data_IF_090609687555
#
_entry.id   IF_090609687555
#
_cell.length_a   1.000
_cell.length_b   1.000
_cell.length_c   1.000
_cell.angle_alpha   90.00
_cell.angle_beta   90.00
_cell.angle_gamma   90.00
#
_symmetry.space_group_name_H-M   'P 1'
#
loop_
_entity.id
_entity.type
_entity.pdbx_description
1 polymer ?
#
# COMPACT_ATOMS: atom_id res chain seq x y z
N UNK A 1 11.76 57.70 14.84
CA UNK A 1 11.63 57.08 14.36
C UNK A 1 11.92 55.53 13.82
N UNK A 2 11.20 54.61 14.00
CA UNK A 2 11.19 52.98 14.51
C UNK A 2 10.61 52.35 13.35
N UNK A 3 11.31 52.40 12.24
CA UNK A 3 11.35 51.43 11.40
C UNK A 3 10.55 49.92 11.73
N UNK A 4 9.38 49.79 11.79
CA UNK A 4 8.60 47.87 11.37
C UNK A 4 9.52 47.15 10.52
N UNK A 5 10.18 46.39 10.44
CA UNK A 5 10.45 45.71 9.90
C UNK A 5 9.05 44.39 10.01
N UNK A 6 8.46 44.03 8.33
CA UNK A 6 7.58 43.22 8.51
C UNK A 6 8.00 42.09 7.99
N UNK A 7 7.98 40.92 8.24
CA UNK A 7 8.81 39.65 8.26
C UNK A 7 7.57 39.02 7.59
N UNK A 8 7.55 38.31 6.01
CA UNK A 8 6.52 37.91 5.74
C UNK A 8 6.88 36.18 6.31
N UNK A 9 5.56 36.31 6.54
CA UNK A 9 4.96 34.94 7.13
C UNK A 9 4.95 33.87 5.90
N UNK A 10 5.74 33.13 6.15
CA UNK A 10 6.02 31.75 5.16
C UNK A 10 5.63 31.03 5.52
N UNK A 11 4.35 30.80 4.64
CA UNK A 11 3.01 29.96 4.30
C UNK A 11 3.68 28.75 4.45
N UNK A 12 3.67 27.83 5.63
CA UNK A 12 4.37 26.10 5.56
C UNK A 12 2.78 25.71 3.98
N UNK A 13 3.61 25.12 3.73
CA UNK A 13 2.73 24.22 2.35
C UNK A 13 1.36 23.41 2.96
N UNK A 14 1.03 23.81 2.86
CA UNK A 14 -0.59 23.16 2.79
C UNK A 14 -0.37 21.40 2.12
N UNK A 15 -0.73 20.96 3.42
CA UNK A 15 -1.09 19.23 3.34
C UNK A 15 -0.78 18.42 1.48
N UNK A 16 0.34 17.93 1.56
CA UNK A 16 0.32 17.82 0.23
C UNK A 16 -0.59 16.19 0.06
N UNK A 17 -1.63 16.35 -0.60
CA UNK A 17 -2.63 15.08 -0.79
C UNK A 17 -1.59 14.11 -1.79
N UNK A 18 -1.45 12.79 -1.09
CA UNK A 18 -1.23 12.09 -1.88
C UNK A 18 -1.96 11.36 -3.24
N UNK A 19 -1.73 11.28 -4.65
CA UNK A 19 -2.05 10.90 -5.51
C UNK A 19 -2.50 9.16 -5.75
N UNK A 20 -1.78 8.86 -4.67
CA UNK A 20 -2.56 7.28 -4.60
C UNK A 20 -2.53 6.90 -2.97
N UNK A 21 -2.61 5.48 -3.26
CA UNK A 21 -3.59 5.27 -1.51
C UNK A 21 -2.64 3.55 -1.60
N UNK A 22 -2.18 3.20 -0.90
CA UNK A 22 -1.85 1.45 -0.81
C UNK A 22 -3.16 1.20 0.61
N UNK A 23 -3.79 -0.12 -0.12
CA UNK A 23 -5.45 -0.46 0.20
C UNK A 23 -4.28 -1.92 0.51
N UNK A 24 -4.53 -2.40 2.22
CA UNK A 24 -4.39 -3.70 2.58
C UNK A 24 -4.97 -4.66 3.22
N UNK A 25 -5.68 -5.49 2.49
CA UNK A 25 -6.85 -6.54 3.09
C UNK A 25 -6.03 -7.50 3.44
N UNK A 26 -5.84 -7.64 4.99
CA UNK A 26 -5.62 -9.38 5.49
C UNK A 26 -5.83 -9.30 7.13
N UNK A 27 -5.92 -10.61 7.33
CA UNK A 27 -6.33 -10.48 8.92
C UNK A 27 -4.95 -10.42 9.60
N UNK A 28 -3.81 -10.75 9.80
CA UNK A 28 -2.87 -10.64 10.52
C UNK A 28 -2.43 -8.85 10.02
N UNK A 29 -2.40 -8.48 8.71
CA UNK A 29 -1.78 -7.18 8.29
C UNK A 29 -2.65 -5.88 9.59
N UNK A 30 -3.55 -6.57 9.23
CA UNK A 30 -5.06 -5.38 9.57
C UNK A 30 -5.47 -5.21 10.98
N UNK A 31 -4.31 -6.01 11.89
CA UNK A 31 -4.58 -5.74 13.20
C UNK A 31 -3.13 -4.70 13.83
N UNK A 32 -3.71 -3.39 14.75
CA UNK A 32 -2.71 -2.54 14.98
C UNK A 32 -1.83 -2.72 15.44
N UNK A 33 -1.26 -3.93 16.47
CA UNK A 33 -0.06 -4.87 16.83
C UNK A 33 0.55 -5.21 16.17
N UNK A 34 -0.12 -6.09 15.09
CA UNK A 34 1.04 -6.88 14.23
C UNK A 34 1.46 -6.13 12.96
N UNK A 35 2.36 -6.94 12.36
CA UNK A 35 3.25 -6.83 11.28
C UNK A 35 3.60 -5.28 10.99
N UNK A 36 3.71 -4.54 12.30
CA UNK A 36 4.21 -3.15 12.11
C UNK A 36 5.71 -2.63 11.25
N UNK A 37 6.35 -3.74 11.56
CA UNK A 37 7.61 -3.45 10.70
C UNK A 37 7.40 -3.63 9.24
N UNK A 38 6.96 -4.35 8.14
CA UNK A 38 6.38 -4.50 7.25
C UNK A 38 5.08 -3.46 6.92
N UNK A 39 4.38 -2.97 7.68
CA UNK A 39 3.63 -1.80 7.25
C UNK A 39 4.27 -0.32 6.83
N UNK A 40 5.70 -0.17 7.99
CA UNK A 40 6.59 0.85 8.01
C UNK A 40 7.47 0.70 6.62
N UNK A 41 8.08 -0.49 5.90
CA UNK A 41 9.00 -0.60 4.84
C UNK A 41 7.79 -0.61 3.39
N UNK A 42 6.57 -1.03 3.72
CA UNK A 42 5.82 -0.30 2.46
C UNK A 42 4.89 0.35 2.21
N UNK A 43 4.61 1.32 3.24
CA UNK A 43 4.51 2.74 3.14
C UNK A 43 5.31 3.58 2.78
N UNK A 44 6.94 3.73 3.11
CA UNK A 44 8.18 4.15 3.56
C UNK A 44 8.29 4.75 2.22
N UNK A 45 8.08 3.48 1.68
CA UNK A 45 9.04 3.62 -0.26
C UNK A 45 8.57 3.77 -0.76
N UNK A 46 7.56 4.41 -0.63
CA UNK A 46 6.59 4.76 -2.19
C UNK A 46 6.46 6.82 -1.74
N UNK A 47 6.63 7.29 -2.98
CA UNK A 47 6.83 8.71 -2.58
C UNK A 47 5.20 9.26 -3.04
N UNK A 48 5.11 9.75 -2.00
CA UNK A 48 3.05 9.88 -2.48
C UNK A 48 3.15 11.23 -3.05
N UNK A 49 3.87 11.52 -3.32
CA UNK A 49 4.05 12.98 -4.73
C UNK A 49 4.39 12.48 -6.29
N UNK A 50 4.87 11.39 -6.34
CA UNK A 50 5.44 10.90 -7.62
C UNK A 50 4.33 9.99 -8.57
N UNK A 51 4.05 10.05 -9.73
CA UNK A 51 3.29 9.20 -10.64
C UNK A 51 4.33 7.88 -11.27
N UNK A 52 5.64 8.50 -10.63
CA UNK A 52 6.64 7.32 -11.48
C UNK A 52 7.53 6.98 -10.30
N UNK A 53 8.25 6.02 -9.72
CA UNK A 53 8.64 5.39 -8.98
C UNK A 53 10.09 5.57 -9.35
N UNK A 54 10.89 6.25 -7.64
CA UNK A 54 12.54 6.47 -7.80
C UNK A 54 12.94 5.11 -7.41
N UNK A 55 14.08 4.69 -8.39
CA UNK A 55 14.17 3.76 -8.22
C UNK A 55 15.60 3.22 -6.81
N UNK A 56 14.86 2.04 -6.26
CA UNK A 56 15.46 2.05 -4.70
C UNK A 56 17.12 1.90 -4.71
N UNK A 57 17.52 3.03 -3.88
CA UNK A 57 18.99 3.20 -4.41
C UNK A 57 19.95 2.41 -3.46
N UNK A 58 21.26 2.06 -3.62
CA UNK A 58 21.51 1.31 -2.25
C UNK A 58 21.43 1.39 -1.02
N UNK A 59 21.16 2.64 -0.72
CA UNK A 59 20.51 2.78 0.73
C UNK A 59 18.96 2.04 1.52
N UNK A 60 18.57 2.00 0.56
CA UNK A 60 17.57 1.73 0.60
C UNK A 60 17.22 0.01 0.54
N UNK A 61 18.56 -0.36 -0.04
CA UNK A 61 18.41 -1.83 -0.47
C UNK A 61 19.33 -2.63 1.05
N UNK A 62 20.67 -1.64 1.65
CA UNK A 62 21.12 -1.27 2.91
C UNK A 62 20.27 -2.01 4.06
N UNK A 63 19.50 -0.74 3.88
CA UNK A 63 18.45 -1.23 5.10
C UNK A 63 17.67 -2.15 4.86
N UNK A 64 16.73 -2.69 3.95
CA UNK A 64 16.25 -3.91 4.13
C UNK A 64 17.31 -5.34 4.35
N UNK A 65 18.26 -5.03 4.28
CA UNK A 65 19.55 -5.91 4.30
C UNK A 65 19.95 -5.74 5.68
N UNK A 66 19.93 -5.02 6.33
CA UNK A 66 20.21 -4.37 7.97
C UNK A 66 18.90 -5.11 8.76
N UNK A 67 18.03 -4.86 8.56
CA UNK A 67 16.39 -5.24 9.09
C UNK A 67 16.35 -6.73 9.73
N UNK A 68 17.34 -7.66 9.66
CA UNK A 68 17.09 -8.81 10.46
C UNK A 68 18.06 -8.27 11.72
N UNK A 69 18.83 -7.44 12.08
CA UNK A 69 19.30 -7.38 12.96
C UNK A 69 18.86 -5.97 13.45
N UNK A 70 17.96 -6.41 15.05
CA UNK A 70 17.00 -5.57 16.08
C UNK A 70 17.56 -4.10 15.73
N UNK A 71 16.59 -3.28 15.40
CA UNK A 71 16.71 -1.47 15.42
C UNK A 71 14.98 -1.20 15.77
N UNK A 72 15.76 -0.99 17.27
CA UNK A 72 14.33 -0.68 18.16
C UNK A 72 14.23 0.71 18.34
N UNK A 73 13.56 1.48 17.28
CA UNK A 73 13.01 2.65 17.14
C UNK A 73 11.65 2.73 16.88
N UNK A 74 11.01 3.62 18.04
CA UNK A 74 9.49 4.27 17.93
C UNK A 74 9.08 4.29 16.87
N UNK A 75 8.13 2.99 16.94
CA UNK A 75 6.90 2.65 16.59
C UNK A 75 5.49 3.71 15.88
N UNK A 76 5.69 5.10 15.17
CA UNK A 76 4.75 5.69 14.97
C UNK A 76 4.37 6.00 13.30
N UNK A 77 5.21 5.17 12.53
CA UNK A 77 5.33 5.10 11.14
C UNK A 77 4.95 4.25 9.67
N UNK A 78 3.70 4.33 10.08
CA UNK A 78 2.71 4.15 8.96
C UNK A 78 2.50 5.13 7.73
N UNK A 79 3.11 5.41 6.91
CA UNK A 79 2.94 6.39 6.28
C UNK A 79 1.68 6.84 5.46
N UNK A 80 0.95 7.57 5.66
CA UNK A 80 -0.55 8.17 5.27
C UNK A 80 -1.05 7.63 4.31
N UNK A 81 -0.47 7.07 3.14
CA UNK A 81 -1.01 6.59 2.33
C UNK A 81 -1.21 5.10 2.41
N UNK A 82 -0.61 4.49 3.53
CA UNK A 82 -0.96 2.73 3.69
C UNK A 82 -2.26 2.89 4.84
N UNK A 83 -3.33 1.99 4.02
CA UNK A 83 -4.82 1.52 5.38
C UNK A 83 -4.78 0.05 5.11
N UNK A 84 -4.90 -0.58 6.14
CA UNK A 84 -4.70 -1.93 6.08
C UNK A 84 -6.00 -1.97 6.83
N UNK A 85 -6.91 -3.22 7.06
CA UNK A 85 -7.78 -3.52 7.45
C UNK A 85 -7.93 -5.08 7.56
N UNK A 86 -9.02 -5.49 8.00
CA UNK A 86 -9.27 -7.15 8.46
C UNK A 86 -10.43 -7.31 8.13
N UNK A 87 -11.08 -6.01 8.01
CA UNK A 87 -12.92 -6.43 7.72
C UNK A 87 -12.39 -6.32 6.51
N UNK A 88 -13.75 -6.83 5.47
CA UNK A 88 -13.89 -6.95 4.24
C UNK A 88 -14.80 -5.25 3.95
N UNK A 89 -15.67 -5.40 4.53
CA UNK A 89 -16.65 -4.10 4.50
C UNK A 89 -16.37 -3.09 4.61
N UNK A 90 -15.07 -2.47 5.34
CA UNK A 90 -14.77 -1.41 5.65
C UNK A 90 -13.65 -1.03 4.44
N UNK A 91 -13.29 -2.19 4.07
CA UNK A 91 -11.99 -2.36 3.05
C UNK A 91 -12.90 -1.69 1.45
N UNK A 92 -13.75 -2.49 1.01
CA UNK A 92 -14.85 -2.02 0.40
C UNK A 92 -15.19 -0.60 0.69
N UNK A 93 -15.80 -0.46 1.42
CA UNK A 93 -15.88 1.56 1.45
C UNK A 93 -14.76 2.17 1.41
N UNK A 94 -13.31 2.10 1.71
CA UNK A 94 -12.30 2.53 1.38
C UNK A 94 -11.80 2.64 -0.15
N UNK A 95 -11.87 1.62 -0.08
CA UNK A 95 -12.01 1.21 -2.34
C UNK A 95 -12.59 2.81 -2.56
N UNK A 96 -14.07 2.35 -2.66
CA UNK A 96 -14.63 3.04 -3.26
C UNK A 96 -14.73 5.12 -3.19
N UNK A 97 -14.39 4.88 -1.89
CA UNK A 97 -14.19 6.45 -1.24
C UNK A 97 -12.65 6.89 -2.02
N UNK A 98 -12.04 6.03 -2.12
CA UNK A 98 -10.34 6.36 -2.78
C UNK A 98 -10.45 6.67 -4.28
N UNK A 99 -11.55 5.74 -5.03
CA UNK A 99 -11.97 5.76 -6.42
C UNK A 99 -12.72 6.89 -6.53
N UNK A 100 -13.55 7.35 -5.76
CA UNK A 100 -14.93 8.78 -6.09
C UNK A 100 -13.96 9.76 -6.36
N UNK A 101 -12.16 9.86 -5.38
CA UNK A 101 -11.60 10.94 -5.42
C UNK A 101 -10.47 10.72 -6.53
N UNK A 102 -10.90 9.56 -7.47
CA UNK A 102 -10.17 9.97 -8.69
C UNK A 102 -8.49 9.23 -7.89
N UNK A 103 -8.22 8.76 -6.92
CA UNK A 103 -6.99 8.40 -6.48
C UNK A 103 -6.31 6.57 -7.07
N UNK A 104 -5.05 6.73 -7.26
CA UNK A 104 -4.82 5.31 -7.80
C UNK A 104 -4.90 4.40 -6.23
N UNK A 105 -5.46 3.11 -6.59
CA UNK A 105 -5.37 2.15 -5.74
C UNK A 105 -4.31 1.17 -6.06
N UNK A 106 -3.16 1.04 -4.94
CA UNK A 106 -2.27 0.16 -5.08
C UNK A 106 -2.92 -1.30 -4.17
N UNK A 107 -3.72 -2.07 -4.83
CA UNK A 107 -4.85 -3.29 -3.70
C UNK A 107 -4.53 -4.12 -3.41
N UNK A 108 -3.59 -4.95 -2.16
CA UNK A 108 -3.09 -5.80 -1.49
C UNK A 108 -3.83 -6.47 -0.88
N UNK A 109 -3.81 -7.44 -0.75
CA UNK A 109 -4.47 -8.96 0.17
C UNK A 109 -3.63 -10.32 0.03
N UNK A 110 -4.61 -10.95 1.21
CA UNK A 110 -3.65 -12.08 1.40
C UNK A 110 -4.56 -13.13 0.48
N UNK A 111 -3.97 -14.65 0.51
CA UNK A 111 -4.79 -15.73 -0.60
C UNK A 111 -5.62 -16.18 -0.04
N UNK A 112 -6.50 -15.96 1.28
CA UNK A 112 -7.19 -16.41 2.17
C UNK A 112 -8.44 -15.04 1.62
N UNK A 113 -8.00 -13.77 2.25
CA UNK A 113 -8.74 -12.47 1.84
C UNK A 113 -9.08 -12.04 0.57
N UNK A 114 -8.22 -12.51 -0.28
CA UNK A 114 -8.64 -12.16 -1.65
C UNK A 114 -9.61 -12.80 -2.40
N UNK A 115 -9.18 -14.21 -2.29
CA UNK A 115 -10.67 -15.40 -2.91
C UNK A 115 -12.10 -14.92 -1.88
N UNK A 116 -12.38 -13.91 -1.12
CA UNK A 116 -13.20 -13.49 -0.74
C UNK A 116 -13.89 -12.61 -0.81
N UNK A 117 -13.09 -11.02 -1.45
CA UNK A 117 -13.15 -9.90 -1.77
C UNK A 117 -13.29 -9.12 -2.96
N UNK A 118 -12.75 -10.39 -4.17
CA UNK A 118 -11.91 -10.22 -5.70
C UNK A 118 -13.56 -10.63 -6.03
N UNK A 119 -14.80 -11.31 -5.94
CA UNK A 119 -16.10 -10.88 -6.20
C UNK A 119 -16.48 -9.92 -6.18
N UNK A 120 -16.67 -9.54 -5.17
CA UNK A 120 -17.17 -8.03 -4.73
C UNK A 120 -16.82 -7.12 -5.68
N UNK A 121 -15.41 -6.79 -5.46
CA UNK A 121 -14.34 -5.89 -6.09
C UNK A 121 -14.84 -5.83 -7.88
N UNK A 122 -14.87 -7.28 -8.20
CA UNK A 122 -15.03 -7.28 -9.90
C UNK A 122 -17.11 -6.92 -10.02
N UNK A 123 -17.49 -6.93 -9.05
CA UNK A 123 -19.01 -6.37 -8.88
C UNK A 123 -18.75 -4.81 -8.97
N UNK A 124 -18.71 -4.62 -8.20
CA UNK A 124 -18.46 -2.57 -7.84
C UNK A 124 -17.87 -1.88 -8.13
N UNK A 125 -16.54 -2.59 -8.30
CA UNK A 125 -15.39 -1.77 -8.81
C UNK A 125 -14.50 -2.05 -10.19
N UNK A 126 -15.25 -2.40 -11.37
CA UNK A 126 -14.29 -3.36 -12.51
C UNK A 126 -13.70 -2.32 -12.93
N UNK A 127 -12.96 -0.89 -12.24
CA UNK A 127 -11.71 -0.20 -12.58
C UNK A 127 -10.64 -0.99 -11.75
N UNK A 128 -10.96 -1.47 -10.90
CA UNK A 128 -9.69 -1.75 -9.99
C UNK A 128 -9.21 -3.17 -10.14
N UNK A 129 -8.22 -3.61 -11.40
CA UNK A 129 -8.02 -4.70 -12.42
C UNK A 129 -6.88 -4.91 -11.52
N UNK A 130 -5.96 -3.97 -10.83
CA UNK A 130 -4.67 -4.66 -10.39
C UNK A 130 -4.48 -4.77 -8.68
N UNK A 131 -4.10 -6.51 -8.81
CA UNK A 131 -4.31 -7.11 -7.31
C UNK A 131 -3.03 -7.57 -7.24
N UNK A 132 -2.51 -7.35 -6.04
CA UNK A 132 -1.18 -7.66 -5.41
C UNK A 132 -1.62 -8.90 -4.48
N UNK A 133 -1.45 -10.38 -4.51
CA UNK A 133 -2.15 -10.87 -3.66
C UNK A 133 -0.61 -11.77 -2.80
N UNK A 134 -0.17 -11.45 -2.03
CA UNK A 134 0.61 -11.96 -0.68
C UNK A 134 0.32 -13.15 -0.05
N UNK A 135 0.65 -14.49 -0.60
CA UNK A 135 0.55 -15.71 -0.38
C UNK A 135 2.06 -15.96 -0.11
N UNK A 136 2.30 -16.74 1.18
CA UNK A 136 3.72 -17.90 1.29
C UNK A 136 3.93 -19.26 0.32
N UNK A 137 1.99 -19.44 -0.13
CA UNK A 137 2.13 -20.67 -0.63
C UNK A 137 0.85 -20.40 -2.02
N UNK A 138 1.22 -20.13 -2.66
CA UNK A 138 0.44 -19.51 -3.89
C UNK A 138 -0.10 -20.51 -4.90
N UNK A 139 0.50 -22.10 -4.45
CA UNK A 139 -0.21 -22.97 -5.37
C UNK A 139 -1.51 -23.01 -4.72
N UNK A 140 -1.91 -22.81 -3.52
CA UNK A 140 -3.51 -23.30 -3.10
C UNK A 140 -4.16 -22.08 -3.46
N UNK A 141 -3.65 -20.69 -4.26
CA UNK A 141 -4.63 -19.86 -4.37
C UNK A 141 -4.76 -19.61 -6.35
N UNK A 142 -3.77 -20.18 -6.81
CA UNK A 142 -3.28 -20.02 -8.00
C UNK A 142 -4.72 -20.19 -9.13
N UNK A 143 -5.71 -21.51 -8.60
CA UNK A 143 -7.31 -21.70 -9.11
C UNK A 143 -7.85 -20.93 -9.31
N UNK A 144 -8.49 -20.21 -8.39
CA UNK A 144 -9.52 -18.94 -8.39
C UNK A 144 -8.87 -18.02 -8.51
N UNK A 145 -7.27 -17.44 -8.87
CA UNK A 145 -6.64 -16.53 -9.23
C UNK A 145 -7.10 -16.45 -10.86
N UNK A 146 -7.13 -17.59 -11.82
CA UNK A 146 -6.71 -17.74 -12.72
C UNK A 146 -8.67 -17.17 -13.14
N UNK A 147 -9.32 -17.23 -12.43
CA UNK A 147 -10.79 -17.48 -12.92
C UNK A 147 -10.94 -15.88 -13.43
N UNK A 148 -9.86 -14.91 -12.82
CA UNK A 148 -10.40 -13.69 -13.14
C UNK A 148 -9.42 -12.79 -13.98
N UNK A 149 -8.29 -13.20 -14.21
CA UNK A 149 -7.54 -13.52 -15.66
C UNK A 149 -8.54 -12.94 -16.84
N UNK A 150 -9.46 -13.63 -17.07
CA UNK A 150 -10.24 -13.59 -18.23
C UNK A 150 -11.05 -12.27 -18.59
N UNK A 151 -11.76 -12.24 -16.75
CA UNK A 151 -12.60 -11.00 -16.52
C UNK A 151 -11.34 -9.41 -16.60
N UNK A 152 -10.31 -9.55 -17.02
CA UNK A 152 -9.69 -8.45 -17.19
C UNK A 152 -8.51 -8.24 -16.14
N UNK A 153 -8.95 -8.93 -15.01
CA UNK A 153 -7.61 -8.75 -13.58
C UNK A 153 -6.43 -9.33 -13.65
N UNK A 154 -5.33 -8.16 -13.51
CA UNK A 154 -4.27 -8.16 -13.22
C UNK A 154 -3.86 -8.92 -12.33
N UNK A 155 -3.48 -10.22 -11.44
CA UNK A 155 -3.37 -10.61 -10.19
C UNK A 155 -2.06 -11.09 -9.96
N UNK A 156 -0.89 -10.46 -9.12
CA UNK A 156 0.49 -10.45 -9.35
C UNK A 156 0.41 -11.26 -7.70
N UNK A 157 0.90 -12.36 -7.72
CA UNK A 157 1.26 -13.02 -6.90
C UNK A 157 2.21 -13.06 -6.06
N UNK A 158 2.73 -12.76 -5.13
CA UNK A 158 3.94 -12.16 -4.62
C UNK A 158 4.10 -13.14 -2.78
N UNK A 159 5.24 -14.14 -2.20
CA UNK A 159 5.30 -15.24 -1.65
C UNK A 159 6.26 -14.51 -0.69
N UNK A 160 7.25 -13.58 -1.35
CA UNK A 160 7.48 -13.06 -0.18
C UNK A 160 7.57 -11.47 0.18
N UNK A 161 8.31 -10.77 0.99
CA UNK A 161 7.82 -9.19 1.65
C UNK A 161 9.19 -8.45 0.55
N UNK A 162 9.83 -8.74 0.61
CA UNK A 162 11.11 -7.96 -0.56
C UNK A 162 10.58 -7.67 -1.61
N UNK A 163 10.15 -8.94 -2.52
CA UNK A 163 9.34 -8.92 -3.54
C UNK A 163 7.88 -7.90 -3.54
N UNK A 164 7.13 -7.90 -2.51
CA UNK A 164 6.14 -6.87 -2.69
C UNK A 164 6.05 -5.64 -2.32
N UNK A 165 7.80 -5.37 -1.57
CA UNK A 165 8.10 -3.56 -1.83
C UNK A 165 8.60 -3.36 -2.90
N UNK A 166 9.98 -3.84 -3.30
CA UNK A 166 10.05 -3.65 -5.01
C UNK A 166 9.22 -3.47 -5.92
N UNK A 167 8.42 -4.16 -5.69
CA UNK A 167 7.06 -4.31 -6.80
C UNK A 167 6.18 -2.58 -6.55
N UNK A 168 5.66 -2.34 -5.15
CA UNK A 168 5.24 -1.44 -4.60
C UNK A 168 5.83 -0.02 -5.16
N UNK A 169 7.18 -0.02 -5.21
CA UNK A 169 8.01 0.84 -5.49
C UNK A 169 8.59 1.17 -6.79
N UNK A 170 7.68 0.18 -7.76
CA UNK A 170 8.03 -0.14 -9.49
C UNK A 170 7.20 0.17 -10.03
N UNK A 171 5.83 -0.08 -9.45
CA UNK A 171 4.34 0.20 -9.94
C UNK A 171 3.79 1.15 -9.65
#
# INVERSE_FOLDING_TARGET
MASSVIVPSVSLPTSSTANHVIIWLDQHIGLIKSNNQLKSAVGGQTDPHNVTPTSPNERDIGNLIRFQELLDTNFFGIPENLKAFYEIDSCLECIGENLANRKQIFFVTSGTMGEKILPKIAELYPSLKQIYLFCGYYRAHVGWAYDYLDQGFNIIMIDFHTDLVMRLSRD
#
